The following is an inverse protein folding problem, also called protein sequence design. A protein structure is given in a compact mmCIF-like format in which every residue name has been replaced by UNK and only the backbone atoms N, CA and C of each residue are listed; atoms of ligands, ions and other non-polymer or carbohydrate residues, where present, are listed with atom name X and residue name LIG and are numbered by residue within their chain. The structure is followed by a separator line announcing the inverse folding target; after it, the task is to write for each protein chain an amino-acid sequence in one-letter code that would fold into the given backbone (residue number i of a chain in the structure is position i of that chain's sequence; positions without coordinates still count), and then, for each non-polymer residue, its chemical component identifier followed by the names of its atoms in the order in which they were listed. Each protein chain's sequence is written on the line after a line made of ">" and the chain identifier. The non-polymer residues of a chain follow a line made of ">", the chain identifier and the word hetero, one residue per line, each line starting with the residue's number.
data_IF_726359025390
#
_entry.id   IF_726359025390
#
_cell.length_a   1.000
_cell.length_b   1.000
_cell.length_c   1.000
_cell.angle_alpha   90.00
_cell.angle_beta   90.00
_cell.angle_gamma   90.00
#
_symmetry.space_group_name_H-M   'P 1'
#
loop_
_entity.id
_entity.type
_entity.pdbx_description
1 polymer ?
#
# COMPACT_ATOMS: atom_id res chain seq x y z
N UNK A 1 -32.60 -8.63 -60.00
CA UNK A 1 -33.22 -9.61 -58.96
C UNK A 1 -33.53 -8.92 -57.61
N UNK A 2 -34.94 -8.39 -57.51
CA UNK A 2 -34.94 -7.72 -56.00
C UNK A 2 -34.97 -8.48 -55.22
N UNK A 3 -34.45 -8.57 -53.87
CA UNK A 3 -34.32 -9.19 -52.87
C UNK A 3 -35.55 -8.65 -52.22
N UNK A 4 -36.04 -10.11 -51.65
CA UNK A 4 -37.18 -10.06 -50.55
C UNK A 4 -37.19 -9.21 -49.35
N UNK A 5 -37.84 -8.45 -49.13
CA UNK A 5 -38.11 -7.57 -47.94
C UNK A 5 -38.36 -8.23 -46.73
N UNK A 6 -37.67 -8.52 -45.38
CA UNK A 6 -37.74 -9.56 -44.60
C UNK A 6 -39.13 -8.73 -43.60
N UNK A 7 -40.31 -9.32 -43.54
CA UNK A 7 -40.81 -8.70 -42.65
C UNK A 7 -40.35 -8.24 -41.11
N UNK A 8 -40.75 -6.90 -40.85
CA UNK A 8 -40.04 -6.78 -39.37
C UNK A 8 -40.94 -7.23 -38.67
N UNK A 9 -39.90 -8.44 -37.32
CA UNK A 9 -40.95 -8.63 -36.49
C UNK A 9 -41.36 -7.79 -34.99
N UNK A 10 -42.58 -7.73 -35.32
CA UNK A 10 -43.52 -7.05 -34.07
C UNK A 10 -43.66 -7.55 -32.74
N UNK A 11 -43.37 -8.76 -32.38
CA UNK A 11 -43.32 -9.32 -31.58
C UNK A 11 -42.12 -10.49 -31.25
N UNK A 12 -41.32 -10.14 -30.27
CA UNK A 12 -39.87 -11.28 -29.74
C UNK A 12 -40.48 -12.66 -29.92
N UNK A 13 -39.83 -13.46 -30.55
CA UNK A 13 -40.28 -14.87 -30.50
C UNK A 13 -39.23 -15.66 -29.95
N UNK A 14 -38.47 -14.67 -28.87
CA UNK A 14 -37.91 -15.50 -27.82
C UNK A 14 -37.75 -14.66 -26.54
N UNK A 15 -37.70 -14.84 -25.58
CA UNK A 15 -37.20 -13.83 -23.89
C UNK A 15 -35.79 -13.22 -24.60
N UNK A 16 -35.83 -12.39 -24.76
CA UNK A 16 -34.26 -11.34 -24.95
C UNK A 16 -33.79 -10.12 -23.62
N UNK A 17 -32.65 -9.72 -24.26
CA UNK A 17 -32.50 -8.65 -22.85
C UNK A 17 -32.27 -7.44 -24.23
N UNK A 18 -32.84 -6.47 -23.80
CA UNK A 18 -32.85 -5.21 -24.74
C UNK A 18 -32.05 -4.03 -23.67
N UNK A 19 -30.77 -3.73 -24.09
CA UNK A 19 -30.22 -2.86 -23.06
C UNK A 19 -29.93 -1.44 -23.97
N UNK A 20 -30.76 -0.60 -23.63
CA UNK A 20 -30.25 0.81 -24.16
C UNK A 20 -29.79 1.99 -23.48
N UNK A 21 -29.20 2.25 -23.76
CA UNK A 21 -28.01 3.52 -23.44
C UNK A 21 -28.14 4.54 -24.45
N UNK A 22 -28.35 5.67 -23.75
CA UNK A 22 -29.07 6.97 -24.16
C UNK A 22 -28.35 7.61 -24.95
N UNK A 23 -26.58 7.85 -24.09
CA UNK A 23 -25.33 8.86 -24.60
C UNK A 23 -24.35 7.70 -24.86
N UNK A 24 -24.00 8.05 -26.49
CA UNK A 24 -23.10 6.99 -26.89
C UNK A 24 -21.17 7.54 -26.34
N UNK A 25 -21.11 8.78 -25.97
CA UNK A 25 -20.42 9.14 -25.80
C UNK A 25 -19.23 8.54 -24.28
N UNK A 26 -20.52 7.68 -23.46
CA UNK A 26 -19.63 7.62 -22.52
C UNK A 26 -18.94 6.38 -22.50
N UNK A 27 -18.60 5.81 -23.50
CA UNK A 27 -17.41 4.97 -23.62
C UNK A 27 -16.29 5.55 -24.55
N UNK A 28 -16.50 6.52 -24.78
CA UNK A 28 -14.72 7.74 -25.75
C UNK A 28 -14.11 7.25 -24.65
N UNK A 29 -12.54 7.13 -25.41
CA UNK A 29 -11.62 6.88 -24.52
C UNK A 29 -11.15 7.38 -23.52
N UNK A 30 -11.10 9.19 -23.52
CA UNK A 30 -10.98 9.95 -22.71
C UNK A 30 -12.42 10.19 -21.66
N UNK A 31 -13.63 9.63 -21.94
CA UNK A 31 -14.24 9.66 -20.53
C UNK A 31 -14.15 7.84 -19.99
N UNK A 32 -13.55 6.89 -20.79
CA UNK A 32 -13.38 6.02 -20.39
C UNK A 32 -12.22 5.21 -19.48
N UNK A 33 -10.97 5.89 -20.30
CA UNK A 33 -9.71 5.57 -20.06
C UNK A 33 -8.56 6.64 -19.84
N UNK A 34 -7.92 6.87 -18.73
CA UNK A 34 -6.31 7.74 -18.64
C UNK A 34 -5.28 6.92 -19.21
N UNK A 35 -4.37 6.93 -20.46
CA UNK A 35 -3.15 6.44 -20.35
C UNK A 35 -2.01 7.34 -19.49
N UNK A 36 -1.68 6.74 -18.88
CA UNK A 36 -0.34 7.16 -17.94
C UNK A 36 0.61 6.01 -18.08
N UNK A 37 1.85 6.57 -18.24
CA UNK A 37 3.31 5.90 -18.00
C UNK A 37 3.28 5.53 -16.74
N UNK A 38 3.37 4.13 -16.53
CA UNK A 38 3.31 3.10 -15.42
C UNK A 38 4.94 2.43 -15.54
N UNK A 39 5.61 2.70 -14.78
CA UNK A 39 6.78 1.81 -13.97
C UNK A 39 6.61 0.47 -13.86
N UNK A 40 6.95 -0.54 -14.85
CA UNK A 40 6.23 -2.29 -14.68
C UNK A 40 8.20 -2.64 -14.51
N UNK A 41 8.27 -4.16 -14.53
CA UNK A 41 9.06 -4.95 -14.22
C UNK A 41 9.89 -4.99 -15.33
N UNK A 42 9.00 -4.60 -16.48
CA UNK A 42 10.02 -4.51 -17.94
C UNK A 42 9.90 -3.24 -18.52
N UNK A 43 9.96 -2.05 -17.36
CA UNK A 43 10.40 -1.14 -18.19
C UNK A 43 9.00 0.07 -17.94
N UNK A 44 8.81 1.59 -18.66
CA UNK A 44 8.16 2.36 -18.73
C UNK A 44 7.20 1.97 -19.59
N UNK A 45 5.79 1.42 -19.25
CA UNK A 45 4.66 0.96 -20.35
C UNK A 45 3.58 2.28 -19.84
N UNK A 46 2.88 2.23 -21.63
CA UNK A 46 1.84 3.08 -21.80
C UNK A 46 0.35 2.74 -21.29
N UNK A 47 0.03 2.58 -19.83
CA UNK A 47 -1.07 1.42 -19.31
C UNK A 47 -2.32 2.50 -19.18
N UNK A 48 -3.40 1.83 -19.90
CA UNK A 48 -4.75 2.51 -19.85
C UNK A 48 -5.07 2.37 -18.24
N UNK A 49 -5.69 3.45 -17.46
CA UNK A 49 -6.25 3.34 -15.85
C UNK A 49 -7.80 3.48 -16.83
N UNK A 50 -8.47 2.57 -16.05
CA UNK A 50 -9.86 3.30 -16.01
C UNK A 50 -10.02 4.42 -15.38
N UNK A 51 -10.93 5.56 -16.06
CA UNK A 51 -11.37 6.75 -15.29
C UNK A 51 -12.61 6.74 -14.80
N UNK A 52 -13.67 5.47 -15.03
CA UNK A 52 -14.94 5.26 -14.91
C UNK A 52 -15.43 3.52 -14.85
N UNK A 53 -16.23 3.38 -14.84
CA UNK A 53 -16.82 2.01 -15.06
C UNK A 53 -17.39 1.57 -16.12
N UNK A 54 -17.15 2.72 -17.14
CA UNK A 54 -18.14 2.20 -18.71
C UNK A 54 -17.43 1.22 -19.10
N UNK A 55 -16.57 1.22 -19.68
CA UNK A 55 -15.53 0.25 -20.14
C UNK A 55 -16.38 -1.09 -19.45
N UNK A 56 -15.72 -1.04 -18.07
CA UNK A 56 -16.20 -2.76 -17.62
C UNK A 56 -17.72 -2.72 -17.33
N UNK A 57 -18.39 -2.08 -17.43
CA UNK A 57 -19.59 -2.11 -18.09
C UNK A 57 -20.22 -2.62 -18.94
N UNK A 58 -19.59 -1.99 -20.46
CA UNK A 58 -20.04 -2.41 -21.70
C UNK A 58 -19.37 -3.68 -21.87
N UNK A 59 -18.30 -4.16 -21.24
CA UNK A 59 -17.51 -5.48 -21.72
C UNK A 59 -18.31 -6.83 -20.57
N UNK A 60 -19.28 -6.37 -19.56
CA UNK A 60 -20.25 -7.23 -19.25
C UNK A 60 -21.34 -7.58 -19.74
N UNK A 61 -21.87 -6.53 -20.50
CA UNK A 61 -22.87 -6.29 -20.96
C UNK A 61 -22.80 -7.82 -22.39
N UNK A 62 -21.80 -7.12 -23.13
CA UNK A 62 -21.34 -8.10 -24.59
C UNK A 62 -21.32 -9.83 -23.77
N UNK A 63 -20.21 -9.76 -22.54
CA UNK A 63 -20.47 -11.03 -22.21
C UNK A 63 -21.58 -11.82 -21.93
N UNK A 64 -22.59 -11.01 -21.28
CA UNK A 64 -23.66 -11.76 -20.73
C UNK A 64 -24.51 -12.25 -21.94
N UNK A 65 -24.36 -11.23 -23.16
CA UNK A 65 -24.79 -11.13 -24.54
C UNK A 65 -24.35 -12.69 -25.34
N UNK A 66 -22.87 -13.06 -24.71
CA UNK A 66 -22.62 -14.22 -25.57
C UNK A 66 -22.85 -15.56 -24.20
N UNK A 67 -23.56 -15.31 -23.78
CA UNK A 67 -24.30 -16.30 -22.86
C UNK A 67 -23.24 -17.15 -22.26
N UNK A 68 -22.20 -16.48 -21.21
CA UNK A 68 -21.97 -17.13 -20.06
C UNK A 68 -22.90 -17.10 -18.78
N UNK A 69 -23.24 -17.66 -18.88
CA UNK A 69 -24.53 -17.32 -17.64
C UNK A 69 -23.95 -17.67 -16.25
N UNK A 70 -22.66 -18.98 -16.22
CA UNK A 70 -22.19 -19.23 -15.72
C UNK A 70 -20.73 -18.97 -15.18
N UNK A 71 -20.26 -17.58 -15.60
CA UNK A 71 -19.40 -16.47 -15.29
C UNK A 71 -19.79 -15.36 -15.25
N UNK A 72 -21.29 -15.14 -14.88
CA UNK A 72 -21.58 -13.95 -14.37
C UNK A 72 -21.09 -13.15 -13.03
N UNK A 73 -20.96 -14.29 -12.07
CA UNK A 73 -20.60 -14.14 -10.69
C UNK A 73 -19.22 -14.10 -10.85
N UNK A 74 -18.16 -13.98 -11.65
CA UNK A 74 -16.84 -14.41 -11.44
C UNK A 74 -16.07 -12.99 -12.31
N UNK A 75 -16.51 -12.41 -13.00
CA UNK A 75 -16.04 -11.21 -13.54
C UNK A 75 -16.23 -10.26 -12.91
N UNK A 76 -15.08 -8.80 -12.50
CA UNK A 76 -15.57 -7.69 -11.74
C UNK A 76 -16.04 -7.51 -10.79
N UNK A 77 -15.39 -8.39 -9.61
CA UNK A 77 -15.06 -8.31 -8.71
C UNK A 77 -14.27 -7.03 -8.42
N UNK A 78 -14.28 -5.71 -8.43
CA UNK A 78 -13.76 -4.76 -7.66
C UNK A 78 -12.52 -5.37 -6.76
N UNK A 79 -11.64 -5.21 -6.62
CA UNK A 79 -10.08 -5.81 -5.78
C UNK A 79 -11.09 -4.97 -4.80
N UNK A 80 -11.30 -5.49 -4.15
CA UNK A 80 -11.59 -4.89 -1.98
C UNK A 80 -9.89 -5.10 -1.33
N UNK A 81 -9.38 -3.54 -1.83
CA UNK A 81 -8.10 -3.87 -1.09
C UNK A 81 -8.85 -3.95 0.53
N UNK A 82 -8.30 -5.43 1.27
CA UNK A 82 -8.65 -5.45 2.38
C UNK A 82 -7.29 -5.25 2.94
N UNK A 83 -7.04 -3.58 3.68
CA UNK A 83 -5.60 -3.79 4.82
C UNK A 83 -5.66 -4.82 5.72
N UNK A 84 -4.28 -5.13 6.28
CA UNK A 84 -4.24 -5.62 7.40
C UNK A 84 -4.48 -4.48 8.66
N UNK A 85 -5.85 -4.79 8.89
CA UNK A 85 -6.28 -3.65 10.25
C UNK A 85 -5.27 -4.20 11.35
N UNK A 86 -4.60 -5.25 11.81
CA UNK A 86 -3.98 -5.58 12.83
C UNK A 86 -2.49 -4.54 12.72
N UNK A 87 -1.92 -4.89 11.42
CA UNK A 87 -0.57 -3.91 11.06
C UNK A 87 -1.24 -2.60 11.19
N UNK A 88 -2.41 -1.89 10.75
CA UNK A 88 -2.41 -0.53 10.93
C UNK A 88 -2.69 -0.17 12.47
N UNK A 89 -3.51 -0.93 13.36
CA UNK A 89 -3.40 -0.86 14.32
C UNK A 89 -2.19 -0.59 15.25
N UNK A 90 -1.10 -1.23 15.40
CA UNK A 90 -0.17 -1.70 15.36
C UNK A 90 0.76 -0.44 15.56
N UNK A 91 0.79 0.08 13.86
CA UNK A 91 1.52 0.68 13.48
C UNK A 91 1.27 2.46 14.34
N UNK A 92 0.11 2.79 14.02
CA UNK A 92 -0.53 3.63 15.06
C UNK A 92 -0.38 3.98 16.60
N UNK A 93 -0.02 2.79 17.19
CA UNK A 93 0.08 2.55 18.83
C UNK A 93 1.38 2.84 18.95
N UNK A 94 2.08 2.42 17.60
CA UNK A 94 3.38 2.97 17.61
C UNK A 94 4.29 4.17 17.87
N UNK A 95 3.57 4.49 16.54
CA UNK A 95 3.89 6.15 16.35
C UNK A 95 2.88 7.21 17.32
N UNK A 96 2.15 6.94 18.24
CA UNK A 96 1.44 7.11 19.58
C UNK A 96 2.92 7.41 20.60
N UNK A 97 3.33 6.07 20.90
CA UNK A 97 3.84 6.31 22.31
C UNK A 97 5.83 6.38 21.84
N UNK A 98 6.05 6.91 20.73
CA UNK A 98 7.41 6.78 20.06
C UNK A 98 7.25 8.52 19.31
N UNK A 99 5.94 9.07 18.65
CA UNK A 99 6.22 9.82 18.47
C UNK A 99 6.47 10.98 19.61
N UNK A 100 5.31 10.98 20.60
CA UNK A 100 5.86 10.86 22.13
C UNK A 100 7.57 12.00 22.64
N UNK A 101 8.38 10.13 22.94
CA UNK A 101 9.44 10.52 22.59
C UNK A 101 10.48 11.26 21.72
N UNK A 102 10.33 11.38 20.28
CA UNK A 102 10.77 12.08 19.32
C UNK A 102 10.81 13.46 19.43
N UNK A 103 9.46 13.80 20.07
CA UNK A 103 8.51 15.12 20.00
C UNK A 103 10.05 15.74 21.16
N UNK A 104 9.82 14.95 22.82
CA UNK A 104 10.31 15.67 24.01
C UNK A 104 11.91 15.51 23.28
N UNK A 105 12.69 15.18 22.78
CA UNK A 105 14.43 15.32 22.20
C UNK A 105 14.31 16.06 21.76
N UNK A 106 13.23 16.54 20.03
CA UNK A 106 12.97 17.48 19.64
C UNK A 106 12.76 18.77 20.06
N UNK A 107 12.14 18.52 21.42
CA UNK A 107 12.18 20.22 22.06
C UNK A 107 13.17 20.92 22.90
N UNK A 108 13.95 19.48 23.33
CA UNK A 108 14.99 19.68 23.94
C UNK A 108 16.16 20.39 23.03
N UNK A 109 16.08 19.55 21.91
CA UNK A 109 17.24 20.16 20.93
C UNK A 109 16.93 21.66 20.61
N UNK A 110 15.40 22.07 19.53
CA UNK A 110 14.70 23.37 19.71
C UNK A 110 15.83 24.14 20.92
N UNK A 111 15.17 23.85 22.69
CA UNK A 111 15.60 24.71 23.25
C UNK A 111 17.42 25.43 23.67
N UNK A 112 17.48 24.17 23.06
CA UNK A 112 18.97 24.05 23.20
C UNK A 112 19.74 24.78 21.92
N UNK A 113 19.14 24.90 21.08
CA UNK A 113 19.23 25.65 19.71
C UNK A 113 18.96 27.09 19.83
N UNK A 114 17.97 27.46 20.63
CA UNK A 114 17.22 28.81 21.10
C UNK A 114 18.39 29.70 21.84
N UNK A 115 18.54 28.62 22.49
CA UNK A 115 19.93 28.96 23.72
C UNK A 115 21.06 29.64 22.87
N UNK A 116 21.97 29.09 21.85
CA UNK A 116 22.62 29.06 21.15
C UNK A 116 22.56 30.10 20.11
N UNK A 117 21.57 30.27 19.48
CA UNK A 117 20.99 31.35 18.59
C UNK A 117 21.02 32.91 19.09
N UNK A 118 20.29 33.18 20.75
CA UNK A 118 20.37 33.99 21.96
C UNK A 118 21.78 34.68 21.70
N UNK A 119 22.47 33.86 21.76
CA UNK A 119 24.14 33.72 22.54
C UNK A 119 24.59 34.74 21.15
N UNK A 120 24.68 33.53 20.09
CA UNK A 120 25.50 34.30 18.83
C UNK A 120 24.63 35.77 18.72
N UNK A 121 23.27 36.03 18.25
CA UNK A 121 22.77 37.33 18.27
C UNK A 121 23.05 38.31 19.37
N UNK A 122 22.72 38.09 20.74
CA UNK A 122 23.68 38.92 21.45
C UNK A 122 24.57 39.60 21.49
N UNK A 123 25.82 38.34 20.66
CA UNK A 123 27.35 38.93 20.62
C UNK A 123 27.26 40.15 19.14
N UNK A 124 26.61 39.77 18.52
CA UNK A 124 26.47 40.47 17.38
C UNK A 124 25.76 41.92 17.37
N UNK A 125 25.03 41.88 18.37
CA UNK A 125 24.38 43.66 18.94
C UNK A 125 25.58 44.15 19.61
N UNK A 126 26.27 43.21 20.20
CA UNK A 126 27.12 44.33 20.93
C UNK A 126 28.48 44.42 20.15
N UNK A 127 28.50 44.23 18.99
CA UNK A 127 30.00 44.56 18.11
C UNK A 127 31.11 43.29 18.49
N UNK A 128 31.26 42.18 18.87
CA UNK A 128 31.95 41.30 19.63
C UNK A 128 32.43 40.24 18.34
N UNK A 129 33.72 40.64 17.80
CA UNK A 129 33.29 39.87 16.74
C UNK A 129 34.23 38.20 16.91
N UNK A 130 34.90 38.65 18.10
CA UNK A 130 36.03 37.10 18.65
C UNK A 130 35.12 36.71 20.12
N UNK A 131 35.01 35.21 20.38
CA UNK A 131 34.31 34.76 21.53
C UNK A 131 35.31 34.60 22.28
N UNK A 132 35.22 34.72 23.65
CA UNK A 132 36.27 34.79 24.76
C UNK A 132 36.59 32.74 25.10
N UNK A 133 37.49 32.59 26.14
CA UNK A 133 37.34 31.41 26.08
C UNK A 133 36.52 30.88 26.51
N UNK A 134 35.64 31.27 27.59
CA UNK A 134 35.08 30.48 28.28
C UNK A 134 33.15 30.50 27.94
N UNK A 135 33.04 30.94 26.68
CA UNK A 135 32.11 31.63 25.49
C UNK A 135 31.93 30.52 24.51
N UNK A 136 33.67 29.95 24.25
CA UNK A 136 34.14 29.18 23.02
C UNK A 136 34.16 28.22 23.35
N UNK A 137 34.45 27.72 24.90
CA UNK A 137 34.13 26.49 25.24
C UNK A 137 32.80 25.87 25.73
N UNK A 138 31.58 26.77 25.95
CA UNK A 138 30.15 26.69 25.77
C UNK A 138 29.97 26.16 24.36
N UNK A 139 30.57 26.73 23.65
CA UNK A 139 30.13 26.85 22.16
C UNK A 139 30.42 25.20 21.92
N UNK A 140 31.37 24.43 22.10
CA UNK A 140 31.56 23.43 21.87
C UNK A 140 30.89 22.46 22.51
N UNK A 141 30.73 22.58 23.76
CA UNK A 141 29.68 21.71 24.52
C UNK A 141 28.58 21.73 24.18
N UNK A 142 28.05 22.49 24.29
CA UNK A 142 26.66 22.71 23.31
C UNK A 142 26.06 22.04 22.12
N UNK A 143 27.38 22.24 20.95
CA UNK A 143 27.54 21.52 19.59
C UNK A 143 27.41 20.09 20.17
N UNK A 144 28.47 19.24 21.13
CA UNK A 144 28.54 18.31 21.51
C UNK A 144 27.65 17.03 22.28
N UNK A 145 26.66 18.25 22.97
CA UNK A 145 25.60 17.64 23.24
C UNK A 145 24.21 17.63 22.45
N UNK A 146 23.95 18.78 21.42
CA UNK A 146 23.15 18.68 20.36
C UNK A 146 23.61 17.31 19.44
N UNK A 147 24.62 17.24 19.35
CA UNK A 147 25.43 16.02 18.05
C UNK A 147 25.41 14.94 19.34
N UNK A 148 25.44 14.60 20.28
CA UNK A 148 24.66 13.55 20.91
C UNK A 148 23.31 13.40 21.27
N UNK A 149 22.30 14.64 21.64
CA UNK A 149 20.96 14.66 21.21
C UNK A 149 20.31 14.24 19.84
N UNK A 150 21.05 14.76 18.48
CA UNK A 150 20.59 14.62 17.00
C UNK A 150 21.36 12.49 16.76
N UNK A 151 21.90 12.03 17.74
CA UNK A 151 22.31 10.57 17.54
C UNK A 151 21.22 9.56 18.44
N UNK A 152 21.15 10.56 19.84
CA UNK A 152 20.03 9.87 20.89
C UNK A 152 18.57 9.25 19.96
N UNK A 153 18.13 10.79 19.23
CA UNK A 153 17.30 10.86 18.22
C UNK A 153 17.01 9.92 17.01
N UNK A 154 18.39 10.18 16.53
CA UNK A 154 18.37 8.68 15.56
C UNK A 154 18.35 7.15 15.97
N UNK A 155 19.07 6.98 16.84
CA UNK A 155 18.74 5.36 17.49
C UNK A 155 17.51 5.20 17.72
N UNK A 156 16.67 5.96 18.43
CA UNK A 156 14.78 5.86 18.93
C UNK A 156 14.47 5.31 17.60
N UNK A 157 15.08 6.58 16.87
CA UNK A 157 13.83 5.92 14.86
C UNK A 157 14.16 4.68 14.55
N UNK A 158 15.86 4.28 14.57
CA UNK A 158 16.43 2.88 14.10
C UNK A 158 15.71 1.86 14.83
N UNK A 159 16.02 1.94 15.99
CA UNK A 159 15.47 1.05 16.93
C UNK A 159 14.30 0.40 16.71
N UNK A 160 13.13 1.55 16.42
CA UNK A 160 12.03 1.30 15.71
C UNK A 160 11.22 0.95 14.83
N UNK A 161 12.12 1.26 13.53
CA UNK A 161 12.04 0.38 12.10
C UNK A 161 12.39 -1.06 12.39
N UNK A 162 13.52 -1.49 13.00
CA UNK A 162 13.92 -2.93 13.84
C UNK A 162 12.66 -3.59 14.27
N UNK A 163 12.14 -2.87 15.14
CA UNK A 163 11.07 -3.95 16.49
C UNK A 163 9.59 -4.11 15.16
N UNK A 164 9.44 -3.14 14.49
CA UNK A 164 8.64 -3.32 13.37
C UNK A 164 8.44 -4.63 12.72
N UNK A 165 9.77 -4.49 12.02
CA UNK A 165 10.45 -5.16 10.96
C UNK A 165 10.50 -6.53 11.50
N UNK A 166 10.48 -6.96 12.52
CA UNK A 166 10.76 -8.11 13.53
C UNK A 166 9.60 -8.73 13.50
N UNK A 167 8.24 -7.98 14.22
CA UNK A 167 7.14 -8.33 14.17
C UNK A 167 6.78 -8.90 12.69
N UNK A 168 6.64 -8.25 11.65
CA UNK A 168 6.19 -8.09 10.38
C UNK A 168 6.90 -9.50 9.81
N UNK A 169 8.34 -9.44 9.97
CA UNK A 169 9.23 -11.18 9.59
C UNK A 169 8.06 -11.96 10.24
N UNK A 170 8.28 -11.84 11.43
CA UNK A 170 8.00 -12.68 12.12
C UNK A 170 6.58 -13.92 12.13
N UNK A 171 5.67 -13.19 11.78
CA UNK A 171 4.19 -13.49 11.74
C UNK A 171 3.88 -13.50 10.04
N UNK A 172 5.03 -13.03 9.31
CA UNK A 172 5.16 -12.84 7.71
C UNK A 172 5.63 -14.89 7.61
N UNK A 173 6.52 -14.71 8.32
CA UNK A 173 7.31 -16.26 8.40
C UNK A 173 6.44 -17.61 9.12
N UNK A 174 5.76 -16.68 9.83
CA UNK A 174 4.87 -18.21 10.33
C UNK A 174 3.54 -18.70 9.48
N UNK A 175 3.13 -17.04 8.73
CA UNK A 175 1.79 -17.83 7.47
C UNK A 175 2.53 -18.68 6.74
N UNK A 176 3.27 -17.73 6.06
CA UNK A 176 4.80 -18.96 4.95
C UNK A 176 4.54 -20.18 5.32
N UNK A 177 4.88 -20.28 6.26
CA UNK A 177 5.63 -21.93 6.74
C UNK A 177 4.42 -22.45 7.17
N UNK A 178 3.46 -22.19 8.20
CA UNK A 178 2.28 -23.10 8.41
C UNK A 178 1.66 -24.08 7.36
N UNK A 179 1.16 -23.84 6.44
CA UNK A 179 0.40 -24.45 5.31
C UNK A 179 1.42 -25.05 4.63
N UNK A 180 2.66 -24.86 4.07
CA UNK A 180 3.32 -26.01 3.63
C UNK A 180 3.85 -27.53 4.44
N UNK A 181 3.72 -26.64 5.96
CA UNK A 181 4.15 -27.75 6.95
C UNK A 181 2.97 -28.51 6.86
N UNK A 182 1.82 -28.18 7.56
CA UNK A 182 0.48 -29.13 6.95
C UNK A 182 0.57 -29.62 5.83
N UNK A 183 0.29 -29.54 4.85
CA UNK A 183 0.43 -30.26 3.51
C UNK A 183 1.79 -31.86 3.59
N UNK A 184 3.10 -31.06 4.53
CA UNK A 184 3.84 -32.07 4.31
C UNK A 184 3.53 -33.14 5.43
N UNK A 185 3.07 -32.93 6.64
CA UNK A 185 2.46 -33.60 7.67
C UNK A 185 1.42 -34.31 7.30
N UNK A 186 0.49 -33.96 6.66
CA UNK A 186 -0.93 -34.96 5.73
C UNK A 186 -0.43 -35.52 4.77
N UNK A 187 0.84 -35.25 3.77
CA UNK A 187 0.83 -36.06 2.73
C UNK A 187 1.73 -37.10 3.75
N UNK A 188 2.40 -37.01 4.33
CA UNK A 188 3.24 -38.09 5.47
C UNK A 188 2.53 -38.99 6.36
N UNK A 189 1.35 -38.49 7.07
CA UNK A 189 0.14 -39.01 7.66
C UNK A 189 -0.60 -40.00 6.35
N UNK A 190 -0.78 -39.73 5.13
CA UNK A 190 -1.11 -40.30 4.24
C UNK A 190 -0.41 -41.60 3.77
N UNK A 191 1.15 -41.35 3.56
CA UNK A 191 1.86 -42.30 3.18
C UNK A 191 1.69 -43.67 4.13
N UNK A 192 1.85 -43.31 5.39
CA UNK A 192 1.91 -44.18 6.34
C UNK A 192 1.11 -45.04 6.81
N UNK A 193 -0.31 -44.22 6.58
CA UNK A 193 -1.88 -45.18 6.49
C UNK A 193 -1.99 -46.07 5.50
N UNK A 194 -1.21 -45.45 4.04
CA UNK A 194 -1.41 -46.86 3.27
C UNK A 194 -0.46 -47.89 3.36
N UNK A 195 1.06 -47.39 3.89
CA UNK A 195 1.63 -48.77 4.39
C UNK A 195 1.15 -49.44 5.28
N UNK A 196 0.82 -49.19 5.92
CA UNK A 196 0.41 -50.54 7.03
C UNK A 196 -1.04 -50.64 6.81
N UNK A 197 -1.85 -50.39 5.86
CA UNK A 197 -2.95 -50.91 5.45
C UNK A 197 -2.66 -52.00 4.08
N UNK A 198 -1.66 -51.88 3.70
CA UNK A 198 -1.11 -52.74 2.50
C UNK A 198 -0.35 -54.19 3.44
N UNK A 199 0.44 -53.70 3.88
CA UNK A 199 0.79 -55.30 4.98
C UNK A 199 0.03 -55.80 5.55
N UNK A 200 -1.81 -55.28 6.00
CA UNK A 200 -2.68 -56.15 6.39
C UNK A 200 -3.15 -57.21 5.43
N UNK A 201 -2.37 -57.71 4.21
CA UNK A 201 -2.75 -58.41 2.99
C UNK A 201 -1.44 -59.21 2.70
#
# INVERSE_FOLDING_TARGET
>A
TKEPKTEALKKGTATGNLILVADSDFIMDRVAYSYRQALTTQGVQLRAVPLSGNGPFLLNIVDQANNSAHLIGARARTPVMRPLTVFKDLEAEYEQTIGKKVKAIQEELDAANKKLSELVQKRAAEGRARFTAEETKFYFDAQKERAAKEREMREEQKGLQSDIDAIKSGIFLKSLLIVPGLVILAGIGVFIYRRMSTQAR
#
